data_IF_351109388141
#
_entry.id   IF_351109388141
#
_cell.length_a   1.000
_cell.length_b   1.000
_cell.length_c   1.000
_cell.angle_alpha   90.00
_cell.angle_beta   90.00
_cell.angle_gamma   90.00
#
_symmetry.space_group_name_H-M   'P 1'
#
loop_
_entity.id
_entity.type
_entity.pdbx_description
1 polymer ?
#
# COMPACT_ATOMS: atom_id res chain seq x y z
N UNK A 1 5.60 16.76 -4.46
CA UNK A 1 6.58 15.71 -4.37
C UNK A 1 6.70 14.79 -3.24
N UNK A 2 6.80 13.78 -3.01
CA UNK A 2 6.39 12.67 -1.78
C UNK A 2 7.99 13.08 -1.20
N UNK A 3 7.94 12.88 -0.07
CA UNK A 3 9.01 13.05 0.54
C UNK A 3 10.31 12.15 0.66
N UNK A 4 10.03 10.97 -0.09
CA UNK A 4 10.96 9.64 0.27
C UNK A 4 10.66 9.26 -1.57
N UNK A 5 10.55 9.97 -2.14
CA UNK A 5 10.56 9.76 -4.14
C UNK A 5 9.57 9.25 -4.50
N UNK A 6 9.46 8.75 -5.77
CA UNK A 6 8.36 8.57 -6.32
C UNK A 6 7.63 7.26 -5.72
N UNK A 7 6.04 7.51 -6.17
CA UNK A 7 5.84 5.48 -5.60
C UNK A 7 6.03 4.48 -7.07
N UNK A 8 6.56 3.60 -6.43
CA UNK A 8 7.27 2.62 -7.79
C UNK A 8 6.15 1.26 -7.98
N UNK A 9 5.88 1.21 -9.56
CA UNK A 9 5.14 0.19 -10.08
C UNK A 9 5.70 -1.16 -9.57
N UNK A 10 6.83 -1.83 -9.83
CA UNK A 10 7.16 -2.90 -9.21
C UNK A 10 7.17 -3.12 -7.51
N UNK A 11 6.12 -3.87 -7.14
CA UNK A 11 5.66 -4.29 -5.89
C UNK A 11 6.76 -4.50 -4.80
N UNK A 12 8.04 -5.18 -5.21
CA UNK A 12 9.23 -5.81 -4.32
C UNK A 12 9.90 -4.29 -4.53
N UNK A 13 9.91 -3.40 -5.45
CA UNK A 13 10.70 -2.18 -5.45
C UNK A 13 9.87 -0.99 -4.10
N UNK A 14 8.99 -1.14 -4.59
CA UNK A 14 8.20 -0.46 -3.55
C UNK A 14 7.91 -0.72 -1.88
N UNK A 15 7.88 -2.07 -1.48
CA UNK A 15 7.93 -2.44 -0.33
C UNK A 15 9.89 -2.10 0.38
N UNK A 16 10.63 -2.33 -0.49
CA UNK A 16 11.84 -1.95 -0.23
C UNK A 16 12.02 -0.52 0.01
N UNK A 17 10.69 0.25 -0.86
CA UNK A 17 10.84 2.02 -0.36
C UNK A 17 10.27 2.51 1.39
N UNK A 18 8.95 1.57 1.06
CA UNK A 18 8.16 1.37 2.44
C UNK A 18 9.35 1.22 3.66
N UNK A 19 10.03 0.13 3.57
CA UNK A 19 10.56 -0.52 4.33
C UNK A 19 11.64 0.50 4.69
N UNK A 20 12.29 1.18 3.50
CA UNK A 20 12.89 2.38 4.15
C UNK A 20 12.99 3.47 4.77
N UNK A 21 11.39 3.80 4.37
CA UNK A 21 11.11 5.21 4.73
C UNK A 21 10.81 4.92 6.87
N UNK A 22 10.31 3.52 6.85
CA UNK A 22 9.90 3.04 8.41
C UNK A 22 11.24 2.81 9.34
N UNK A 23 12.52 2.47 8.27
CA UNK A 23 13.72 2.38 9.27
C UNK A 23 14.27 3.55 9.62
N UNK A 24 14.09 4.81 9.17
CA UNK A 24 14.64 6.08 9.15
C UNK A 24 14.22 6.73 10.73
N UNK A 25 15.69 7.30 11.72
CA UNK A 25 15.59 7.55 13.01
C UNK A 25 13.88 8.38 13.65
N UNK A 26 13.59 9.23 12.91
CA UNK A 26 12.00 9.75 13.29
C UNK A 26 10.25 8.55 12.97
N UNK A 27 10.56 7.55 12.54
CA UNK A 27 10.02 6.73 12.42
C UNK A 27 10.37 5.31 12.79
N UNK A 28 11.06 4.69 13.05
CA UNK A 28 11.29 3.47 13.62
C UNK A 28 10.57 2.69 15.07
N UNK A 29 9.94 3.84 15.94
CA UNK A 29 9.23 3.70 16.86
C UNK A 29 7.21 3.54 16.15
N UNK A 30 7.42 2.88 15.21
CA UNK A 30 6.29 2.69 14.16
C UNK A 30 5.93 1.16 14.10
N UNK A 31 5.59 0.55 14.22
CA UNK A 31 5.25 -0.90 14.30
C UNK A 31 4.59 -1.18 12.97
N UNK A 32 4.87 -1.48 12.08
CA UNK A 32 3.97 -1.20 10.64
C UNK A 32 4.86 -2.79 10.17
N UNK A 33 3.42 -4.18 9.98
CA UNK A 33 4.02 -5.39 9.63
C UNK A 33 3.31 -5.95 8.17
N UNK A 34 4.27 -6.07 7.29
CA UNK A 34 4.04 -6.24 6.18
C UNK A 34 2.81 -7.97 6.34
N UNK A 35 1.95 -7.98 5.44
CA UNK A 35 0.98 -9.17 6.09
C UNK A 35 0.79 -9.25 4.13
N UNK A 36 -0.11 -10.68 4.17
CA UNK A 36 -0.84 -10.85 2.71
C UNK A 36 -0.18 -10.97 1.46
N UNK A 37 0.31 -11.24 0.46
CA UNK A 37 1.08 -12.00 -0.75
C UNK A 37 2.11 -11.89 -0.66
N UNK A 38 2.84 -10.66 -0.46
CA UNK A 38 3.95 -10.05 -0.51
C UNK A 38 4.63 -10.43 0.44
N UNK A 39 4.11 -10.23 2.04
CA UNK A 39 4.77 -10.59 3.12
C UNK A 39 5.08 -12.49 2.75
N UNK A 40 4.39 -13.15 2.18
CA UNK A 40 4.29 -14.56 2.46
C UNK A 40 5.82 -15.06 1.24
N UNK A 41 5.97 -14.24 0.37
CA UNK A 41 6.91 -14.16 -0.73
C UNK A 41 8.15 -13.94 -0.45
N UNK A 42 7.93 -12.43 0.60
CA UNK A 42 9.13 -12.25 1.04
C UNK A 42 9.84 -13.51 2.27
N UNK A 43 8.88 -13.70 3.51
CA UNK A 43 9.70 -14.50 4.73
C UNK A 43 9.73 -16.21 4.27
N UNK A 44 8.94 -16.47 3.16
CA UNK A 44 8.69 -18.22 2.25
C UNK A 44 9.26 -18.10 0.88
N UNK A 45 10.42 -18.00 1.08
CA UNK A 45 10.59 -18.18 -0.59
C UNK A 45 10.92 -19.57 -1.02
N UNK A 46 11.08 -20.23 -0.34
CA UNK A 46 10.88 -21.75 -0.74
C UNK A 46 9.63 -22.51 -1.69
N UNK A 47 8.39 -21.26 -1.02
CA UNK A 47 7.44 -21.82 -1.34
C UNK A 47 6.88 -20.34 -2.20
N UNK A 48 7.72 -19.82 -2.66
CA UNK A 48 7.16 -18.35 -3.34
C UNK A 48 6.49 -19.20 -4.39
N UNK A 49 7.35 -20.21 -5.04
CA UNK A 49 6.77 -20.35 -6.49
C UNK A 49 5.22 -21.04 -6.84
N UNK A 50 4.38 -21.11 -5.75
CA UNK A 50 3.45 -21.68 -5.15
C UNK A 50 1.87 -20.67 -6.21
N UNK A 51 2.80 -19.07 -5.58
CA UNK A 51 2.08 -18.02 -6.36
C UNK A 51 2.19 -17.33 -7.87
N UNK A 52 3.52 -17.66 -8.17
CA UNK A 52 3.46 -18.30 -9.73
C UNK A 52 2.56 -19.39 -10.50
N UNK A 53 2.74 -20.72 -10.08
CA UNK A 53 1.89 -21.57 -10.71
C UNK A 53 0.56 -21.46 -10.07
N UNK A 54 -0.35 -20.70 -9.31
CA UNK A 54 -1.27 -20.56 -8.93
C UNK A 54 -1.74 -19.32 -10.41
N UNK A 55 -0.36 -18.48 -10.83
CA UNK A 55 -1.00 -17.85 -11.74
C UNK A 55 -1.34 -16.12 -10.10
N UNK A 56 -1.29 -16.12 -9.25
CA UNK A 56 -1.72 -15.04 -8.48
C UNK A 56 -0.58 -13.44 -9.21
N UNK A 57 -1.16 -12.57 -9.83
CA UNK A 57 -0.19 -10.82 -9.81
C UNK A 57 -0.28 -10.67 -8.15
N UNK A 58 0.39 -9.91 -8.07
CA UNK A 58 0.21 -8.86 -6.74
C UNK A 58 -0.63 -7.73 -7.15
N UNK A 59 -1.56 -7.16 -6.21
CA UNK A 59 -2.45 -5.96 -6.63
C UNK A 59 -2.13 -4.57 -5.60
N UNK A 60 -2.03 -5.02 -4.75
CA UNK A 60 -2.11 -4.60 -3.32
C UNK A 60 -0.61 -4.68 -2.60
N UNK A 61 0.05 -3.88 -1.48
CA UNK A 61 0.52 -4.18 -0.69
C UNK A 61 -0.44 -4.05 0.81
N UNK A 62 -0.06 -4.99 1.37
CA UNK A 62 -0.85 -5.02 2.83
C UNK A 62 -0.01 -4.45 4.14
N UNK A 63 -0.64 -3.83 5.24
CA UNK A 63 0.31 -3.57 6.17
C UNK A 63 -0.86 -3.36 7.78
N UNK A 64 -0.52 -4.05 9.02
CA UNK A 64 -1.03 -4.46 9.36
C UNK A 64 -0.23 -3.70 11.07
N UNK A 65 -0.72 -2.71 11.88
CA UNK A 65 0.21 -2.04 12.84
C UNK A 65 -1.23 -1.47 13.81
N UNK A 66 -0.44 -1.18 14.90
CA UNK A 66 -1.69 -0.95 16.26
C UNK A 66 -2.13 0.23 16.34
N UNK A 67 -3.80 -0.36 16.53
CA UNK A 67 -4.58 1.49 16.99
C UNK A 67 -3.56 2.39 17.06
N UNK A 68 -2.92 2.52 18.55
CA UNK A 68 -1.90 3.73 18.89
C UNK A 68 -1.18 4.30 17.66
N UNK A 69 -0.83 3.85 16.90
CA UNK A 69 0.29 3.88 15.59
C UNK A 69 -0.35 4.95 14.23
N UNK A 70 -1.66 4.43 14.31
CA UNK A 70 -2.40 4.61 13.05
C UNK A 70 -2.11 5.76 12.44
N UNK A 71 -2.23 6.47 13.63
CA UNK A 71 -1.82 8.04 13.27
C UNK A 71 -0.56 8.62 12.62
N UNK A 72 0.44 8.24 13.52
CA UNK A 72 2.23 8.02 12.55
C UNK A 72 2.29 7.29 11.35
N UNK A 73 1.46 5.69 11.09
CA UNK A 73 1.87 5.04 10.29
C UNK A 73 0.79 6.04 8.75
N UNK A 74 -0.10 6.53 9.17
CA UNK A 74 -1.15 7.76 8.47
C UNK A 74 -0.31 8.70 7.48
N UNK A 75 0.22 9.53 8.60
CA UNK A 75 1.65 10.44 8.28
C UNK A 75 2.28 10.63 6.72
N UNK A 76 2.81 8.87 7.84
CA UNK A 76 4.23 8.07 6.87
C UNK A 76 3.89 7.92 5.39
N UNK A 77 2.60 7.14 5.46
CA UNK A 77 1.97 6.78 4.30
C UNK A 77 1.67 8.33 3.16
N UNK A 78 1.38 9.38 3.76
CA UNK A 78 1.00 10.38 3.08
C UNK A 78 2.36 11.10 2.85
N UNK A 79 3.47 10.61 3.68
CA UNK A 79 5.02 11.34 3.34
C UNK A 79 5.06 10.24 1.88
N UNK A 80 5.21 9.29 2.01
CA UNK A 80 5.26 8.72 0.91
C UNK A 80 4.64 8.88 -0.17
N UNK A 81 3.14 10.16 -0.12
CA UNK A 81 2.91 10.18 -1.20
C UNK A 81 1.46 9.87 -1.90
N UNK A 82 1.59 8.43 -0.78
CA UNK A 82 -0.44 7.72 -0.58
C UNK A 82 -1.39 8.65 -0.22
N UNK A 83 -2.35 8.54 -1.23
CA UNK A 83 -3.74 9.46 -0.84
C UNK A 83 -4.64 8.39 0.11
N UNK A 84 -5.39 9.39 0.68
CA UNK A 84 -7.12 8.81 1.72
C UNK A 84 -7.81 8.04 0.41
N UNK A 85 -8.58 7.27 0.84
CA UNK A 85 -9.62 6.33 0.39
C UNK A 85 -10.32 7.46 1.20
N UNK A 86 -11.22 8.36 1.69
CA UNK A 86 -11.95 8.61 2.95
C UNK A 86 -13.22 8.20 2.69
N UNK A 87 -13.79 7.56 1.97
CA UNK A 87 -14.47 6.62 1.69
C UNK A 87 -14.47 5.55 2.32
N UNK A 88 -13.77 4.74 2.25
CA UNK A 88 -13.37 3.54 3.29
C UNK A 88 -13.25 3.53 4.96
N UNK A 89 -12.31 4.98 5.19
CA UNK A 89 -12.00 5.50 6.50
C UNK A 89 -13.19 5.54 6.93
N UNK A 90 -13.78 6.38 6.52
CA UNK A 90 -15.49 6.65 7.04
C UNK A 90 -16.45 5.47 7.22
N UNK A 91 -16.19 4.19 6.77
CA UNK A 91 -16.82 2.88 6.68
C UNK A 91 -16.78 2.36 7.91
N UNK A 92 -15.17 2.22 8.05
CA UNK A 92 -14.41 1.47 8.83
C UNK A 92 -13.57 1.84 9.99
N UNK A 93 -13.78 3.48 10.08
CA UNK A 93 -13.30 4.19 11.19
C UNK A 93 -11.34 3.35 11.06
N UNK A 94 -10.68 3.38 12.13
CA UNK A 94 -9.38 2.72 12.31
C UNK A 94 -9.32 1.52 12.02
N UNK A 95 -10.54 0.74 11.79
CA UNK A 95 -10.04 -0.86 12.10
C UNK A 95 -9.65 -1.08 10.27
N UNK A 96 -10.19 -1.02 9.30
CA UNK A 96 -9.65 -0.93 7.83
C UNK A 96 -9.38 0.40 6.91
N UNK A 97 -8.17 0.86 6.43
CA UNK A 97 -7.72 1.92 5.87
C UNK A 97 -7.58 1.54 4.63
N UNK A 98 -7.84 2.11 3.47
CA UNK A 98 -7.07 1.88 2.08
C UNK A 98 -6.49 3.10 1.82
N UNK A 99 -5.38 2.70 1.05
CA UNK A 99 -4.45 4.11 0.22
C UNK A 99 -4.34 3.64 -1.38
N UNK A 100 -4.63 4.82 -1.63
CA UNK A 100 -4.17 4.66 -3.41
C UNK A 100 -2.99 5.80 -3.53
N UNK A 101 -2.54 5.47 -4.40
CA UNK A 101 -1.39 6.39 -5.30
C UNK A 101 -2.55 6.88 -6.58
N UNK A 102 -3.09 7.66 -6.45
CA UNK A 102 -3.77 9.16 -7.28
C UNK A 102 -2.90 9.27 -8.61
N UNK A 103 -1.77 8.89 -8.99
CA UNK A 103 -1.45 8.86 -9.87
C UNK A 103 -0.65 7.46 -11.15
N UNK A 104 -1.28 6.63 -10.21
CA UNK A 104 -1.39 5.22 -11.03
C UNK A 104 -2.34 5.27 -12.39
N UNK A 105 -1.45 4.92 -13.48
CA UNK A 105 -1.86 5.15 -14.81
C UNK A 105 -2.68 3.79 -14.69
N UNK A 106 -3.29 2.34 -14.08
CA UNK A 106 -3.87 1.61 -14.29
C UNK A 106 -5.45 2.59 -13.41
N UNK A 107 -5.38 3.18 -12.89
CA UNK A 107 -6.99 3.80 -12.13
C UNK A 107 -7.31 5.06 -13.20
N UNK A 108 -6.46 5.71 -13.96
CA UNK A 108 -7.14 6.61 -14.41
C UNK A 108 -8.11 6.27 -15.71
N UNK A 109 -7.64 5.22 -16.21
CA UNK A 109 -9.20 4.01 -16.86
C UNK A 109 -10.01 3.63 -16.71
N UNK A 110 -10.38 3.70 -15.24
CA UNK A 110 -11.35 3.40 -14.64
C UNK A 110 -12.36 4.63 -13.95
N UNK A 111 -11.50 5.66 -13.87
CA UNK A 111 -12.43 7.00 -14.18
C UNK A 111 -13.08 6.89 -15.25
N UNK A 112 -12.44 7.05 -16.93
CA UNK A 112 -12.64 7.35 -18.05
C UNK A 112 -13.65 6.71 -18.18
N UNK A 113 -14.39 5.44 -17.50
CA UNK A 113 -15.12 4.54 -17.83
C UNK A 113 -16.35 4.82 -17.47
N UNK A 114 -16.46 6.41 -16.16
CA UNK A 114 -17.86 6.14 -15.65
C UNK A 114 -18.57 7.19 -16.62
N UNK A 115 -17.88 8.12 -17.70
CA UNK A 115 -18.61 8.99 -18.53
C UNK A 115 -19.68 8.45 -19.67
N UNK A 116 -19.37 7.16 -19.55
CA UNK A 116 -20.65 6.53 -20.57
C UNK A 116 -21.48 5.60 -20.45
N UNK A 117 -21.78 5.51 -19.09
CA UNK A 117 -23.10 5.22 -18.70
C UNK A 117 -24.10 6.05 -18.04
N UNK A 118 -24.69 6.76 -19.19
CA UNK A 118 -26.05 7.46 -18.82
C UNK A 118 -26.65 7.44 -20.40
N UNK A 119 -27.25 6.98 -21.24
CA UNK A 119 -28.14 6.62 -22.05
C UNK A 119 -29.34 5.73 -21.69
#
# INVERSE_FOLDING_TARGET
MAKYGEIQEDFYTERTRILDALSQPGNQHIILRLIGALAFRTHCPQYGYLQDALGRVFTDIDFATYTKHVKDATRLLTELGYEEDKTVTRLFGEGRMHREDANCPAQRKRLDRHDHVVA
#
